data_IF_833249244072
#
_entry.id   IF_833249244072
#
_cell.length_a   1.000
_cell.length_b   1.000
_cell.length_c   1.000
_cell.angle_alpha   90.00
_cell.angle_beta   90.00
_cell.angle_gamma   90.00
#
_symmetry.space_group_name_H-M   'P 1'
#
loop_
_entity.id
_entity.type
_entity.pdbx_description
1 polymer ?
#
# COMPACT_ATOMS: atom_id res chain seq x y z
N UNK A 1 -8.55 30.27 -22.12
CA UNK A 1 -7.80 29.15 -22.09
C UNK A 1 -8.46 28.88 -20.52
N UNK A 2 -9.53 29.20 -20.64
CA UNK A 2 -9.72 28.42 -18.35
C UNK A 2 -11.21 27.53 -18.74
N UNK A 3 -11.71 27.65 -19.93
CA UNK A 3 -13.05 26.19 -19.36
C UNK A 3 -12.62 24.85 -19.70
N UNK A 4 -11.34 24.54 -20.19
CA UNK A 4 -10.91 23.00 -20.54
C UNK A 4 -10.45 22.75 -19.35
N UNK A 5 -10.21 23.33 -18.66
CA UNK A 5 -9.69 22.96 -17.05
C UNK A 5 -10.82 22.61 -15.67
N UNK A 6 -11.85 23.15 -16.57
CA UNK A 6 -13.23 22.99 -15.44
C UNK A 6 -14.04 21.84 -16.20
N UNK A 7 -13.78 21.47 -17.22
CA UNK A 7 -13.72 20.17 -18.05
C UNK A 7 -13.49 18.74 -17.12
N UNK A 8 -12.02 18.84 -17.56
CA UNK A 8 -11.63 17.99 -16.88
C UNK A 8 -11.48 17.11 -15.08
N UNK A 9 -12.25 17.86 -14.39
CA UNK A 9 -12.16 17.75 -13.03
C UNK A 9 -10.93 17.79 -12.69
N UNK A 10 -11.08 17.99 -11.08
CA UNK A 10 -10.02 18.22 -10.34
C UNK A 10 -9.24 16.75 -9.92
N UNK A 11 -8.04 16.36 -10.03
CA UNK A 11 -7.77 15.55 -9.44
C UNK A 11 -8.18 15.60 -8.09
N UNK A 12 -9.01 14.52 -7.63
CA UNK A 12 -8.76 14.53 -6.12
C UNK A 12 -7.65 14.17 -5.46
N UNK A 13 -7.50 15.34 -4.65
CA UNK A 13 -6.03 14.70 -3.67
C UNK A 13 -5.83 13.86 -2.74
N UNK A 14 -7.60 13.93 -2.13
CA UNK A 14 -7.51 12.52 -1.44
C UNK A 14 -6.75 11.07 -1.89
N UNK A 15 -7.43 11.10 -3.07
CA UNK A 15 -6.80 10.05 -3.79
C UNK A 15 -5.62 10.02 -3.48
N UNK A 16 -4.59 10.89 -4.44
CA UNK A 16 -3.15 10.65 -4.52
C UNK A 16 -2.42 10.93 -3.62
N UNK A 17 -3.14 11.64 -2.16
CA UNK A 17 -2.66 10.92 -0.67
C UNK A 17 -3.08 9.48 -0.28
N UNK A 18 -3.67 8.73 -0.69
CA UNK A 18 -4.53 7.74 -0.31
C UNK A 18 -3.21 6.69 -0.97
N UNK A 19 -3.03 7.12 -2.41
CA UNK A 19 -1.93 6.11 -3.27
C UNK A 19 -0.70 6.30 -2.60
N UNK A 20 -0.28 7.89 -1.63
CA UNK A 20 1.26 7.84 -1.68
C UNK A 20 1.04 6.65 0.30
N UNK A 21 -0.04 7.08 0.78
CA UNK A 21 -0.09 6.01 1.94
C UNK A 21 0.48 4.29 1.73
N UNK A 22 -0.52 4.17 0.63
CA UNK A 22 -0.63 2.82 0.28
C UNK A 22 0.89 2.16 -0.10
N UNK A 23 1.66 2.93 -1.23
CA UNK A 23 3.23 2.55 -1.34
C UNK A 23 3.94 2.82 0.16
N UNK A 24 3.81 3.97 0.84
CA UNK A 24 4.72 3.78 2.14
C UNK A 24 4.32 2.46 2.97
N UNK A 25 3.07 2.11 3.41
CA UNK A 25 2.54 1.03 3.93
C UNK A 25 2.97 -0.38 3.33
N UNK A 26 3.30 -0.19 1.34
CA UNK A 26 3.79 -1.70 0.78
C UNK A 26 5.34 -1.56 1.65
N UNK A 27 6.46 -0.26 1.25
CA UNK A 27 7.43 -0.67 1.56
C UNK A 27 7.90 -0.84 3.36
N UNK A 28 6.72 -0.63 3.83
CA UNK A 28 6.99 -0.79 5.38
C UNK A 28 6.65 -2.08 5.28
N UNK A 29 5.80 -2.76 5.05
CA UNK A 29 5.70 -4.51 5.05
C UNK A 29 7.28 -5.10 4.02
N UNK A 30 7.82 -4.59 2.99
CA UNK A 30 8.93 -5.31 2.43
C UNK A 30 10.13 -5.18 3.50
N UNK A 31 10.46 -3.85 4.48
CA UNK A 31 11.53 -3.73 5.32
C UNK A 31 11.25 -5.03 6.38
N UNK A 32 9.86 -4.88 6.56
CA UNK A 32 9.56 -6.30 8.23
C UNK A 32 9.87 -7.27 7.54
N UNK A 33 9.48 -7.80 6.38
CA UNK A 33 9.76 -9.19 5.71
C UNK A 33 11.08 -8.80 5.93
N UNK A 34 12.07 -8.30 5.41
CA UNK A 34 13.29 -8.58 5.19
C UNK A 34 14.39 -8.16 6.56
N UNK A 35 13.61 -7.71 7.61
CA UNK A 35 13.81 -7.66 8.89
C UNK A 35 13.70 -9.12 9.86
N UNK A 36 12.54 -9.67 9.19
CA UNK A 36 12.64 -11.04 9.29
C UNK A 36 13.68 -12.15 9.35
N UNK A 37 13.79 -12.00 8.17
CA UNK A 37 14.59 -12.87 6.92
C UNK A 37 16.41 -12.85 7.48
N UNK A 38 16.72 -11.46 8.12
CA UNK A 38 17.88 -10.57 8.19
C UNK A 38 17.88 -11.87 9.75
N UNK A 39 17.25 -11.23 10.58
CA UNK A 39 17.22 -12.21 12.26
C UNK A 39 17.50 -13.42 12.14
N UNK A 40 16.64 -13.85 11.23
CA UNK A 40 16.65 -15.38 10.65
C UNK A 40 18.08 -16.26 10.47
N UNK A 41 18.65 -15.36 9.62
CA UNK A 41 19.89 -15.96 9.03
C UNK A 41 21.00 -15.28 10.34
N UNK A 42 21.19 -14.36 10.91
CA UNK A 42 21.81 -14.14 11.77
C UNK A 42 21.68 -15.26 13.30
N UNK A 43 20.02 -15.73 13.14
CA UNK A 43 20.12 -16.82 14.02
C UNK A 43 20.41 -18.06 14.28
N UNK A 44 21.13 -18.49 12.65
CA UNK A 44 21.23 -19.42 11.68
C UNK A 44 22.96 -19.85 11.62
N UNK A 45 23.38 -18.27 11.42
CA UNK A 45 24.98 -18.14 12.10
C UNK A 45 25.34 -18.30 13.35
N UNK A 46 24.73 -18.12 14.01
CA UNK A 46 24.92 -17.60 15.74
C UNK A 46 24.53 -19.72 15.91
N UNK A 47 23.81 -20.21 15.59
CA UNK A 47 23.86 -21.85 15.60
C UNK A 47 24.84 -22.68 15.05
N UNK A 48 25.02 -22.18 14.24
CA UNK A 48 26.65 -22.68 13.33
C UNK A 48 27.90 -22.25 14.44
N UNK A 49 27.89 -21.45 14.57
CA UNK A 49 29.04 -20.59 16.06
C UNK A 49 29.16 -21.84 16.97
N UNK A 50 27.99 -21.93 17.82
CA UNK A 50 27.58 -22.35 18.57
C UNK A 50 28.12 -24.06 18.72
N UNK A 51 27.51 -24.20 17.72
CA UNK A 51 28.44 -25.89 17.23
C UNK A 51 29.23 -26.07 17.29
N UNK A 52 30.18 -24.60 16.82
CA UNK A 52 31.51 -24.96 16.71
C UNK A 52 32.25 -25.16 18.09
N UNK A 53 31.55 -24.02 19.05
CA UNK A 53 32.61 -24.19 20.50
C UNK A 53 32.07 -25.19 21.30
N UNK A 54 31.06 -26.04 20.70
CA UNK A 54 30.39 -26.91 21.11
C UNK A 54 31.68 -28.17 20.86
N UNK A 55 32.01 -28.15 19.61
CA UNK A 55 32.91 -29.16 19.07
C UNK A 55 34.68 -29.08 20.12
N UNK A 56 34.81 -27.67 20.45
CA UNK A 56 35.69 -27.37 20.94
C UNK A 56 35.83 -27.56 22.25
N UNK A 57 34.96 -28.18 23.19
CA UNK A 57 34.41 -28.16 24.82
C UNK A 57 34.45 -26.79 25.22
N UNK A 58 33.93 -25.70 24.84
CA UNK A 58 34.27 -24.47 25.23
C UNK A 58 32.54 -24.19 25.52
N UNK A 59 32.17 -24.27 26.40
CA UNK A 59 30.56 -23.77 27.08
C UNK A 59 30.47 -22.73 27.14
N UNK A 60 31.04 -21.73 27.52
CA UNK A 60 30.22 -20.43 28.11
C UNK A 60 30.17 -19.57 26.66
N UNK A 61 31.04 -19.40 25.13
CA UNK A 61 30.91 -19.26 24.26
C UNK A 61 29.74 -19.64 23.26
N UNK A 62 29.34 -21.17 23.64
CA UNK A 62 28.09 -21.80 22.67
C UNK A 62 26.85 -21.35 23.19
N UNK A 63 27.36 -20.90 24.72
CA UNK A 63 25.78 -20.96 25.59
C UNK A 63 25.49 -18.93 25.50
N UNK A 64 26.26 -18.58 25.00
CA UNK A 64 26.74 -16.81 24.36
C UNK A 64 25.73 -17.16 23.06
N UNK A 65 26.35 -17.85 21.99
CA UNK A 65 26.19 -17.78 20.81
C UNK A 65 24.28 -18.46 20.90
N UNK A 66 24.23 -19.47 21.67
CA UNK A 66 22.59 -19.88 21.92
C UNK A 66 21.88 -18.89 22.35
N UNK A 67 22.70 -18.06 22.92
CA UNK A 67 21.24 -16.76 23.85
C UNK A 67 21.46 -15.39 22.72
N UNK A 68 22.11 -15.23 21.72
CA UNK A 68 22.11 -14.46 20.70
C UNK A 68 21.38 -15.36 19.78
N UNK A 69 21.32 -16.43 19.33
CA UNK A 69 20.44 -17.21 18.47
C UNK A 69 18.87 -16.55 19.07
N UNK A 70 18.39 -17.15 20.42
CA UNK A 70 17.30 -17.20 20.90
C UNK A 70 16.71 -15.28 20.69
N UNK A 71 17.62 -14.71 21.10
CA UNK A 71 17.48 -12.84 20.96
C UNK A 71 17.18 -12.78 19.40
N UNK A 72 17.47 -13.29 18.55
CA UNK A 72 17.69 -12.71 17.25
C UNK A 72 16.39 -13.82 16.76
N UNK A 73 15.79 -14.98 16.86
CA UNK A 73 14.41 -15.66 16.84
C UNK A 73 13.11 -14.64 17.49
N UNK A 74 13.01 -14.29 18.96
CA UNK A 74 12.40 -13.65 19.36
C UNK A 74 12.09 -12.27 18.56
N UNK A 75 12.97 -12.03 17.96
CA UNK A 75 12.78 -10.64 17.43
C UNK A 75 12.15 -10.49 16.05
N UNK A 76 12.66 -11.49 15.32
CA UNK A 76 12.38 -12.47 14.21
C UNK A 76 10.78 -12.71 14.41
N UNK A 77 10.46 -13.56 15.28
CA UNK A 77 8.81 -13.49 15.47
C UNK A 77 7.82 -12.22 15.67
N UNK A 78 8.57 -11.01 16.30
CA UNK A 78 7.75 -9.93 16.93
C UNK A 78 8.03 -9.30 15.42
N UNK A 79 8.77 -9.15 15.04
CA UNK A 79 8.41 -8.90 13.40
C UNK A 79 7.13 -9.65 12.28
N UNK A 80 7.19 -11.04 12.27
CA UNK A 80 6.17 -11.57 12.03
C UNK A 80 5.13 -11.11 12.56
N UNK A 81 4.95 -11.14 13.66
CA UNK A 81 3.71 -10.72 13.90
C UNK A 81 3.00 -8.97 13.99
N UNK A 82 3.87 -8.35 13.44
CA UNK A 82 3.75 -7.13 12.92
C UNK A 82 3.17 -7.34 11.75
N UNK A 83 3.54 -8.01 10.87
CA UNK A 83 3.03 -8.45 9.54
C UNK A 83 1.48 -7.67 8.76
N UNK A 84 1.02 -9.15 9.72
CA UNK A 84 -0.58 -9.01 9.84
C UNK A 84 -1.34 -8.48 9.79
N UNK A 85 -1.42 -7.51 10.81
CA UNK A 85 -1.74 -5.92 11.16
C UNK A 85 -1.42 -5.26 9.88
N UNK A 86 -0.14 -5.04 9.76
CA UNK A 86 0.54 -4.29 8.38
C UNK A 86 -0.52 -4.60 7.08
N UNK A 87 -0.76 -5.98 6.76
CA UNK A 87 -1.91 -6.46 5.17
C UNK A 87 -2.79 -6.18 5.74
N UNK A 88 -3.18 -6.40 6.22
CA UNK A 88 -4.80 -5.95 7.18
C UNK A 88 -5.11 -4.17 6.94
N UNK A 89 -4.07 -3.27 7.07
CA UNK A 89 -4.46 -2.07 6.64
C UNK A 89 -3.98 -1.47 5.45
N UNK A 90 -3.04 -2.49 4.56
CA UNK A 90 -3.46 -2.16 3.11
C UNK A 90 -4.61 -2.69 2.61
N UNK A 91 -4.72 -3.96 3.03
CA UNK A 91 -5.68 -4.26 2.23
C UNK A 91 -7.21 -3.13 2.70
N UNK A 92 -7.33 -3.00 3.89
CA UNK A 92 -8.32 -2.02 3.96
C UNK A 92 -8.39 -0.50 2.90
N UNK A 93 -6.84 0.05 2.82
CA UNK A 93 -6.72 1.23 2.36
C UNK A 93 -6.88 1.18 0.56
N UNK A 94 -6.42 -0.17 0.07
CA UNK A 94 -6.88 -0.40 -1.07
C UNK A 94 -8.56 -0.66 -1.49
N UNK A 95 -9.23 -1.22 -0.77
CA UNK A 95 -10.76 -0.95 -0.53
C UNK A 95 -11.50 0.04 -0.50
N UNK A 96 -10.58 0.92 0.48
CA UNK A 96 -11.11 2.56 0.39
C UNK A 96 -10.66 3.10 -1.36
N UNK A 97 -9.46 2.92 -1.70
CA UNK A 97 -9.51 3.87 -2.62
C UNK A 97 -9.92 2.66 -4.06
N UNK A 98 -10.48 1.81 -3.99
CA UNK A 98 -11.26 1.49 -5.09
C UNK A 98 -12.73 1.89 -5.35
N UNK A 99 -13.44 1.88 -3.94
CA UNK A 99 -14.67 2.74 -3.76
C UNK A 99 -14.53 3.99 -3.91
N UNK A 100 -13.34 4.97 -3.95
CA UNK A 100 -13.13 6.06 -4.17
C UNK A 100 -13.14 6.53 -6.26
N UNK A 101 -12.37 5.09 -6.64
CA UNK A 101 -12.25 5.46 -8.15
C UNK A 101 -13.83 5.14 -8.82
N UNK A 102 -14.45 4.30 -8.34
CA UNK A 102 -15.53 3.77 -8.71
C UNK A 102 -16.89 5.12 -8.63
N UNK A 103 -16.80 5.54 -7.27
CA UNK A 103 -17.63 7.10 -7.05
C UNK A 103 -17.15 7.96 -8.41
N UNK A 104 -15.65 8.08 -8.27
CA UNK A 104 -15.15 9.04 -9.66
C UNK A 104 -15.62 8.09 -10.80
N UNK A 105 -15.75 7.21 -11.39
CA UNK A 105 -15.77 7.15 -11.93
C UNK A 105 -17.59 7.40 -12.55
N UNK A 106 -18.54 6.83 -11.85
CA UNK A 106 -19.82 7.24 -11.76
C UNK A 106 -20.29 9.01 -11.87
N UNK A 107 -19.39 9.82 -10.94
CA UNK A 107 -19.48 11.50 -11.27
C UNK A 107 -19.18 11.61 -12.56
N UNK A 108 -18.16 10.68 -12.94
CA UNK A 108 -17.95 11.34 -14.98
C UNK A 108 -18.70 10.76 -15.58
N UNK A 109 -19.43 9.92 -15.78
CA UNK A 109 -20.18 9.10 -16.03
C UNK A 109 -21.48 9.94 -16.43
N UNK A 110 -22.29 10.72 -15.21
CA UNK A 110 -23.18 11.20 -14.81
C UNK A 110 -22.98 12.44 -15.14
N UNK A 111 -21.31 13.30 -14.94
CA UNK A 111 -21.34 14.99 -15.35
C UNK A 111 -21.92 14.66 -17.14
N UNK A 112 -21.02 13.62 -17.84
CA UNK A 112 -21.12 13.27 -19.20
C UNK A 112 -22.53 13.54 -20.19
N UNK A 113 -23.39 12.54 -19.63
CA UNK A 113 -24.36 12.35 -19.59
C UNK A 113 -25.28 14.14 -19.66
N UNK A 114 -24.89 14.69 -18.35
CA UNK A 114 -25.86 15.67 -18.45
C UNK A 114 -24.96 17.10 -19.17
N UNK A 115 -23.71 16.89 -19.42
CA UNK A 115 -23.90 17.45 -20.90
C UNK A 115 -23.83 17.47 -22.14
N UNK A 116 -24.29 16.26 -22.66
CA UNK A 116 -24.78 15.58 -23.71
C UNK A 116 -26.59 15.89 -24.03
N UNK A 117 -27.18 15.91 -22.19
CA UNK A 117 -28.51 16.44 -22.62
C UNK A 117 -28.38 18.21 -22.89
N UNK A 118 -27.77 18.77 -22.30
CA UNK A 118 -27.03 20.30 -22.48
C UNK A 118 -27.26 20.73 -24.03
N UNK A 119 -26.44 19.41 -24.80
CA UNK A 119 -26.00 20.14 -26.22
C UNK A 119 -26.92 19.64 -26.96
N UNK A 120 -27.83 18.76 -26.77
CA UNK A 120 -29.05 18.52 -27.70
C UNK A 120 -30.20 19.46 -27.78
N UNK A 121 -30.05 19.56 -26.22
CA UNK A 121 -31.25 20.91 -25.66
C UNK A 121 -31.44 21.90 -26.33
N UNK A 122 -29.82 22.55 -26.64
CA UNK A 122 -29.60 23.76 -26.80
C UNK A 122 -29.63 23.92 -28.91
N UNK A 123 -28.97 22.48 -29.12
CA UNK A 123 -29.43 22.39 -30.97
C UNK A 123 -30.89 22.41 -30.90
N UNK A 124 -31.52 21.84 -30.45
CA UNK A 124 -32.99 21.76 -30.37
C UNK A 124 -33.88 23.12 -30.73
N UNK A 125 -33.56 23.98 -29.46
CA UNK A 125 -34.26 25.66 -29.36
C UNK A 125 -33.35 25.83 -30.81
N UNK A 126 -32.07 26.07 -31.59
CA UNK A 126 -31.64 26.62 -32.37
C UNK A 126 -32.05 26.30 -33.74
N UNK A 127 -32.92 24.92 -33.79
CA UNK A 127 -33.52 24.59 -34.80
C UNK A 127 -35.53 25.32 -34.78
N UNK A 128 -35.65 25.19 -33.57
CA UNK A 128 -36.72 26.04 -33.51
C UNK A 128 -36.92 27.16 -33.92
N UNK A 129 -35.67 28.22 -33.22
CA UNK A 129 -35.33 29.49 -33.95
C UNK A 129 -34.82 29.80 -35.58
N UNK A 130 -35.27 28.92 -36.24
CA UNK A 130 -34.95 29.15 -37.47
C UNK A 130 -35.67 28.79 -38.59
N UNK A 131 -36.53 28.08 -37.83
CA UNK A 131 -38.10 27.92 -38.63
C UNK A 131 -39.27 29.09 -38.30
N UNK A 132 -39.16 29.93 -37.21
CA UNK A 132 -39.76 30.71 -36.90
C UNK A 132 -39.64 32.25 -37.24
#
# INVERSE_FOLDING_TARGET
>A
MMMVTWLAGKPCKSLSELHKSIVVTKKHLESLEQWEKDCLEKAAINLEKAREHCRKYDRDDALYCLKLKRLHERTAQTSRNLQLPVRIQLVSMERVKDKLTEAMRDKDHTTKKTIQVFIYFSLLLLILAYFV
#
